data_IF_828422286288
#
_entry.id   IF_828422286288
#
_cell.length_a   1.000
_cell.length_b   1.000
_cell.length_c   1.000
_cell.angle_alpha   90.00
_cell.angle_beta   90.00
_cell.angle_gamma   90.00
#
_symmetry.space_group_name_H-M   'P 1'
#
loop_
_entity.id
_entity.type
_entity.pdbx_description
1 polymer ?
#
# COMPACT_ATOMS: atom_id res chain seq x y z
N UNK A 1 2.96 -34.69 -86.00
CA UNK A 1 2.60 -35.94 -84.96
C UNK A 1 2.70 -35.43 -83.53
N UNK A 2 1.20 -35.69 -83.20
CA UNK A 2 1.17 -35.44 -81.82
C UNK A 2 0.42 -33.63 -80.90
N UNK A 3 -0.83 -33.58 -81.25
CA UNK A 3 -1.31 -33.95 -79.89
C UNK A 3 -0.69 -33.13 -78.46
N UNK A 4 -1.43 -32.51 -77.39
CA UNK A 4 -2.99 -31.83 -77.49
C UNK A 4 -3.25 -31.05 -75.97
N UNK A 5 -4.19 -30.31 -76.02
CA UNK A 5 -4.31 -29.69 -74.68
C UNK A 5 -4.05 -28.93 -73.40
N UNK A 6 -4.68 -27.82 -73.71
CA UNK A 6 -4.33 -26.72 -72.29
C UNK A 6 -4.27 -27.44 -70.71
N UNK A 7 -3.72 -27.52 -70.10
CA UNK A 7 -4.24 -27.59 -68.70
C UNK A 7 -5.13 -26.96 -67.83
N UNK A 8 -6.27 -27.27 -67.61
CA UNK A 8 -7.13 -26.35 -66.83
C UNK A 8 -6.45 -25.60 -65.01
N UNK A 9 -6.90 -24.78 -64.56
CA UNK A 9 -6.49 -24.32 -63.02
C UNK A 9 -8.04 -25.55 -62.30
N UNK A 10 -7.35 -26.10 -61.40
CA UNK A 10 -8.04 -26.77 -60.04
C UNK A 10 -7.36 -26.20 -58.92
N UNK A 11 -8.43 -25.48 -58.34
CA UNK A 11 -8.28 -24.96 -56.72
C UNK A 11 -8.66 -26.63 -55.89
N UNK A 12 -7.39 -26.87 -54.93
CA UNK A 12 -7.66 -28.00 -53.77
C UNK A 12 -7.71 -27.34 -52.65
N UNK A 13 -8.72 -27.65 -52.05
CA UNK A 13 -9.14 -27.37 -50.73
C UNK A 13 -8.71 -27.97 -49.71
N UNK A 14 -7.91 -27.72 -48.35
CA UNK A 14 -7.43 -28.08 -47.03
C UNK A 14 -8.67 -27.88 -46.76
N UNK A 15 -9.12 -28.71 -45.64
CA UNK A 15 -10.86 -28.30 -44.99
C UNK A 15 -10.59 -27.84 -43.36
N UNK A 16 -11.23 -26.85 -43.28
CA UNK A 16 -11.55 -26.45 -41.85
C UNK A 16 -12.05 -27.24 -41.24
N UNK A 17 -11.78 -27.68 -39.77
CA UNK A 17 -12.67 -28.50 -39.02
C UNK A 17 -12.95 -27.29 -38.21
N UNK A 18 -14.33 -27.07 -37.69
CA UNK A 18 -14.37 -26.40 -36.33
C UNK A 18 -14.42 -27.33 -34.93
N UNK A 19 -13.47 -26.62 -34.25
CA UNK A 19 -14.04 -26.50 -32.69
C UNK A 19 -13.47 -25.74 -31.92
N UNK A 20 -13.75 -24.32 -31.86
CA UNK A 20 -13.53 -23.73 -30.55
C UNK A 20 -14.10 -22.27 -30.69
N UNK A 21 -15.35 -22.70 -30.41
CA UNK A 21 -15.83 -21.57 -29.49
C UNK A 21 -15.61 -20.80 -28.13
N UNK A 22 -15.45 -20.14 -27.77
CA UNK A 22 -15.49 -19.93 -26.21
C UNK A 22 -14.15 -20.38 -25.29
N UNK A 23 -13.39 -19.46 -24.83
CA UNK A 23 -12.92 -18.91 -23.93
C UNK A 23 -12.02 -17.75 -23.67
N UNK A 24 -13.18 -16.71 -23.56
CA UNK A 24 -12.57 -15.29 -22.57
C UNK A 24 -11.92 -16.13 -21.75
N UNK A 25 -10.84 -16.21 -20.87
CA UNK A 25 -9.82 -16.20 -19.79
C UNK A 25 -8.86 -15.15 -19.53
N UNK A 26 -9.89 -14.06 -19.19
CA UNK A 26 -9.21 -12.91 -18.36
C UNK A 26 -7.73 -14.02 -17.24
N UNK A 27 -6.67 -13.18 -17.52
CA UNK A 27 -5.52 -13.74 -16.71
C UNK A 27 -5.99 -13.35 -15.23
N UNK A 28 -6.38 -13.89 -14.49
CA UNK A 28 -6.87 -14.05 -12.47
C UNK A 28 -5.44 -14.44 -12.77
N UNK A 29 -4.47 -13.31 -12.16
CA UNK A 29 -3.81 -14.01 -11.04
C UNK A 29 -4.00 -14.32 -10.07
N UNK A 30 -3.86 -15.86 -10.03
CA UNK A 30 -4.37 -16.82 -9.31
C UNK A 30 -3.29 -16.45 -7.71
N UNK A 31 -3.43 -16.11 -6.81
CA UNK A 31 -3.32 -15.54 -5.70
C UNK A 31 -3.16 -17.10 -4.82
N UNK A 32 -1.82 -17.46 -5.47
CA UNK A 32 -1.09 -18.79 -4.38
C UNK A 32 -1.41 -18.35 -2.97
N UNK A 33 -2.88 -18.04 -2.15
CA UNK A 33 -2.92 -18.49 -0.71
C UNK A 33 -2.32 -19.69 -0.66
N UNK A 34 -1.38 -19.60 0.07
CA UNK A 34 -0.97 -21.14 0.95
C UNK A 34 -1.51 -20.15 2.03
N UNK A 35 -2.30 -21.23 3.03
CA UNK A 35 -2.78 -21.19 4.47
C UNK A 35 -1.71 -20.73 5.31
N UNK A 36 -1.18 -19.31 5.55
CA UNK A 36 -0.19 -19.52 6.60
C UNK A 36 -0.67 -19.70 7.67
N UNK A 37 -0.30 -20.87 8.34
CA UNK A 37 -0.42 -21.20 9.78
C UNK A 37 -0.54 -20.26 10.57
N UNK A 38 -1.46 -19.71 10.86
CA UNK A 38 -1.68 -18.50 11.94
C UNK A 38 -0.55 -19.04 13.49
N UNK A 39 0.29 -18.44 14.01
CA UNK A 39 0.41 -18.93 15.16
C UNK A 39 -0.74 -19.25 16.36
N UNK A 40 -1.14 -20.01 16.74
CA UNK A 40 -2.11 -20.70 17.69
C UNK A 40 -2.17 -19.40 18.72
N UNK A 41 -3.50 -19.11 18.89
CA UNK A 41 -4.06 -17.66 19.47
C UNK A 41 -3.97 -17.84 20.96
N UNK A 42 -2.58 -16.92 21.39
CA UNK A 42 -2.73 -16.91 22.76
C UNK A 42 -3.72 -16.66 23.61
N UNK A 43 -4.23 -17.48 24.21
CA UNK A 43 -5.71 -17.41 24.71
C UNK A 43 -6.07 -15.92 25.76
N UNK A 44 -5.52 -14.96 25.41
CA UNK A 44 -5.83 -13.35 25.90
C UNK A 44 -6.56 -13.00 24.88
N UNK A 45 -7.90 -13.09 24.96
CA UNK A 45 -9.23 -12.76 24.33
C UNK A 45 -8.94 -11.67 24.14
N UNK A 46 -8.29 -10.19 22.92
CA UNK A 46 -8.14 -9.39 22.89
C UNK A 46 -9.97 -8.82 22.74
N UNK A 47 -10.27 -7.94 24.19
CA UNK A 47 -11.60 -7.72 24.07
C UNK A 47 -11.30 -6.26 23.16
N UNK A 48 -11.62 -6.11 22.09
CA UNK A 48 -11.55 -4.62 21.68
C UNK A 48 -13.06 -4.08 21.95
N UNK A 49 -13.01 -3.07 22.53
CA UNK A 49 -14.11 -2.83 22.38
C UNK A 49 -15.11 -2.32 20.95
N UNK A 50 -16.29 -2.62 21.12
CA UNK A 50 -16.82 -2.79 19.34
C UNK A 50 -17.69 -1.97 19.54
N UNK A 51 -18.40 -1.46 18.38
CA UNK A 51 -19.82 -0.91 18.30
C UNK A 51 -20.40 -1.97 17.13
N UNK A 52 -21.37 -2.29 17.51
CA UNK A 52 -22.55 -2.98 16.08
C UNK A 52 -22.53 -2.27 14.63
N UNK A 53 -23.09 -1.18 15.02
CA UNK A 53 -23.54 0.20 13.13
C UNK A 53 -22.44 0.92 13.85
N UNK A 54 -22.49 2.08 12.73
CA UNK A 54 -21.48 3.39 12.60
C UNK A 54 -22.81 3.78 13.42
N UNK A 55 -22.65 5.11 14.18
CA UNK A 55 -23.99 6.18 15.15
C UNK A 55 -23.97 6.66 13.78
N UNK A 56 -25.12 7.55 13.03
CA UNK A 56 -25.68 8.78 12.19
C UNK A 56 -24.94 9.56 12.42
N UNK A 57 -24.57 10.00 11.35
CA UNK A 57 -24.21 11.87 11.51
C UNK A 57 -24.52 12.84 12.10
N UNK A 58 -24.05 13.64 12.99
CA UNK A 58 -24.66 14.96 13.46
C UNK A 58 -24.83 15.98 13.15
N UNK A 59 -24.03 15.84 11.91
CA UNK A 59 -23.65 17.33 11.02
C UNK A 59 -23.74 16.75 9.28
N UNK A 60 -23.90 17.76 8.65
CA UNK A 60 -24.12 17.51 7.40
C UNK A 60 -22.51 16.81 6.91
N UNK A 61 -22.99 15.89 6.20
CA UNK A 61 -21.59 15.53 5.62
C UNK A 61 -21.83 15.77 3.57
N UNK A 62 -19.98 15.24 3.58
CA UNK A 62 -20.37 15.58 1.61
C UNK A 62 -21.28 13.92 1.27
N UNK A 63 -21.36 14.32 -0.52
CA UNK A 63 -22.32 13.70 -1.04
C UNK A 63 -21.18 12.31 -1.53
N UNK A 64 -21.95 11.22 -1.21
CA UNK A 64 -21.33 9.94 -2.04
C UNK A 64 -21.82 9.96 -3.40
N UNK A 65 -20.51 9.70 -4.20
CA UNK A 65 -20.80 9.45 -5.24
C UNK A 65 -21.58 8.57 -6.13
N UNK A 66 -22.54 8.92 -7.08
CA UNK A 66 -23.81 7.65 -7.70
C UNK A 66 -22.96 6.70 -8.30
N UNK A 67 -23.69 6.03 -8.56
CA UNK A 67 -23.08 4.68 -9.55
C UNK A 67 -21.96 3.82 -9.13
N UNK A 68 -21.65 3.52 -7.93
CA UNK A 68 -20.70 2.88 -6.92
C UNK A 68 -21.69 1.68 -7.31
N UNK A 69 -20.95 0.79 -7.90
CA UNK A 69 -21.38 -1.07 -7.78
C UNK A 69 -20.76 -1.88 -7.00
N UNK A 70 -20.63 -1.84 -5.79
CA UNK A 70 -20.54 -2.33 -5.39
C UNK A 70 -20.95 -3.54 -4.51
N UNK A 71 -20.60 -4.61 -3.42
CA UNK A 71 -21.49 -5.61 -2.83
C UNK A 71 -21.23 -4.66 -1.56
N UNK A 72 -22.75 -4.99 -1.24
CA UNK A 72 -23.53 -4.72 0.40
C UNK A 72 -23.81 -5.55 1.16
N UNK A 73 -23.54 -7.09 1.10
CA UNK A 73 -24.02 -8.04 1.33
C UNK A 73 -23.33 -9.30 2.03
N UNK A 74 -21.97 -9.09 1.37
CA UNK A 74 -21.09 -10.10 1.67
C UNK A 74 -20.38 -9.76 3.06
N UNK A 75 -20.06 -10.93 4.07
CA UNK A 75 -19.23 -10.46 5.49
C UNK A 75 -18.17 -9.58 4.87
N UNK A 76 -17.71 -8.57 5.96
CA UNK A 76 -16.62 -7.56 5.92
C UNK A 76 -15.62 -8.26 6.62
N UNK A 77 -15.92 -8.75 8.11
CA UNK A 77 -14.93 -9.66 9.08
C UNK A 77 -14.18 -11.16 8.35
N UNK A 78 -12.64 -10.63 8.85
CA UNK A 78 -11.40 -11.39 8.05
C UNK A 78 -12.16 -11.34 6.45
N UNK A 79 -11.96 -10.25 5.76
CA UNK A 79 -11.63 -9.93 4.43
C UNK A 79 -10.31 -9.37 4.41
N UNK A 80 -9.59 -8.53 5.39
CA UNK A 80 -8.40 -8.19 5.28
C UNK A 80 -7.31 -9.05 4.62
N UNK A 81 -7.01 -8.59 3.70
CA UNK A 81 -5.45 -9.80 2.79
C UNK A 81 -4.66 -9.10 4.58
N UNK A 82 -4.03 -10.79 4.29
CA UNK A 82 -2.88 -10.72 5.37
C UNK A 82 -1.74 -10.05 4.86
N UNK A 83 -1.30 -9.50 6.09
CA UNK A 83 0.43 -8.95 5.91
C UNK A 83 0.99 -8.96 7.04
N UNK A 84 2.36 -9.11 6.89
CA UNK A 84 3.34 -8.97 8.01
C UNK A 84 3.95 -7.54 8.25
N UNK A 85 3.95 -7.00 7.31
CA UNK A 85 4.87 -5.46 6.82
C UNK A 85 3.75 -4.83 5.58
N UNK A 86 3.49 -3.40 6.23
CA UNK A 86 3.31 -2.92 5.13
C UNK A 86 4.26 -1.69 4.81
N UNK A 87 4.63 -1.53 3.34
CA UNK A 87 5.69 -0.67 3.06
C UNK A 87 4.57 0.40 1.95
N UNK A 88 4.85 1.59 2.95
CA UNK A 88 3.64 2.70 2.29
C UNK A 88 4.83 3.94 1.84
N UNK A 89 5.00 3.45 0.76
CA UNK A 89 5.63 4.53 -0.31
C UNK A 89 5.31 5.85 -0.74
N UNK A 90 6.11 6.91 -0.10
CA UNK A 90 5.44 8.68 -0.24
C UNK A 90 5.68 8.97 -1.36
N UNK A 91 4.66 8.98 -2.07
CA UNK A 91 5.00 9.30 -3.79
C UNK A 91 4.25 10.60 -4.33
N UNK A 92 3.55 11.00 -3.21
CA UNK A 92 2.75 12.68 -3.37
C UNK A 92 1.71 12.88 -4.84
N UNK A 93 1.60 11.41 -5.00
CA UNK A 93 0.58 11.35 -6.14
C UNK A 93 -0.42 10.77 -5.67
N UNK A 94 -1.74 11.41 -6.05
CA UNK A 94 -2.98 11.10 -5.78
C UNK A 94 -3.90 9.59 -6.84
N UNK A 95 -3.16 8.96 -7.78
CA UNK A 95 -4.03 7.98 -8.62
C UNK A 95 -2.28 7.30 -8.88
N UNK A 96 -2.78 6.44 -9.92
CA UNK A 96 -1.67 5.47 -10.14
C UNK A 96 -2.12 4.34 -11.45
N UNK A 97 -1.03 4.28 -12.04
CA UNK A 97 -1.59 2.91 -13.38
C UNK A 97 -1.55 2.12 -12.35
N UNK A 98 -2.79 0.80 -13.22
CA UNK A 98 -3.62 0.06 -12.50
C UNK A 98 -2.10 -1.04 -12.08
N UNK A 99 -0.77 -1.50 -12.34
CA UNK A 99 -0.34 -1.84 -11.39
C UNK A 99 0.77 -0.38 -11.48
N UNK A 100 0.99 -0.63 -9.93
CA UNK A 100 1.88 0.52 -9.38
C UNK A 100 3.67 0.33 -10.15
N UNK A 101 4.26 -1.03 -10.59
CA UNK A 101 5.15 -1.14 -11.08
C UNK A 101 5.48 -0.71 -12.32
N UNK A 102 4.00 -0.35 -13.03
CA UNK A 102 4.69 0.95 -14.44
C UNK A 102 4.69 2.12 -14.12
N UNK A 103 4.23 2.74 -13.25
CA UNK A 103 4.24 4.19 -12.94
C UNK A 103 5.81 4.58 -12.75
N UNK A 104 5.85 6.07 -13.88
CA UNK A 104 7.27 6.45 -13.12
C UNK A 104 7.53 7.14 -11.82
N UNK A 105 8.38 6.92 -11.49
CA UNK A 105 9.34 6.90 -10.24
C UNK A 105 8.90 5.63 -9.51
N UNK A 106 8.30 4.80 -10.48
CA UNK A 106 8.23 3.25 -9.26
C UNK A 106 9.72 2.56 -8.70
N UNK A 107 11.08 3.12 -9.45
CA UNK A 107 11.99 2.30 -8.82
C UNK A 107 11.91 1.75 -7.49
N UNK A 108 11.95 2.28 -6.45
CA UNK A 108 11.66 1.52 -5.13
C UNK A 108 10.32 -0.12 -5.53
N UNK A 109 9.31 0.59 -5.77
CA UNK A 109 8.48 -0.74 -5.88
C UNK A 109 8.88 -2.01 -6.86
N UNK A 110 9.53 -1.77 -7.92
CA UNK A 110 10.10 -2.85 -8.69
C UNK A 110 11.64 -3.11 -7.88
N UNK A 111 12.57 -2.68 -7.00
CA UNK A 111 12.99 -2.95 -6.54
C UNK A 111 13.08 -4.50 -5.19
N UNK A 112 11.96 -3.84 -4.29
CA UNK A 112 11.54 -4.35 -3.00
C UNK A 112 10.91 -5.22 -4.15
N UNK A 113 10.30 -5.72 -5.05
CA UNK A 113 9.13 -6.56 -5.69
C UNK A 113 10.41 -7.79 -6.05
N UNK A 114 11.63 -7.35 -6.94
CA UNK A 114 12.54 -8.13 -7.41
C UNK A 114 13.12 -9.06 -6.29
N UNK A 115 13.12 -8.22 -4.85
CA UNK A 115 13.78 -8.95 -3.59
C UNK A 115 12.99 -9.62 -2.66
N UNK A 116 11.81 -9.03 -2.01
CA UNK A 116 11.01 -9.79 -1.67
C UNK A 116 9.56 -10.29 -2.37
N UNK A 117 9.31 -10.18 -3.67
CA UNK A 117 8.31 -11.09 -4.82
C UNK A 117 8.48 -12.38 -4.96
N UNK A 118 7.92 -12.92 -5.59
CA UNK A 118 8.28 -14.63 -6.02
C UNK A 118 9.42 -14.86 -6.36
N UNK A 119 10.08 -15.30 -5.88
CA UNK A 119 11.45 -16.22 -6.30
C UNK A 119 12.44 -14.93 -6.12
N UNK A 120 12.45 -14.17 -4.90
CA UNK A 120 13.30 -12.85 -4.88
C UNK A 120 14.47 -13.76 -3.64
N UNK A 121 15.63 -12.95 -3.41
CA UNK A 121 16.32 -13.67 -2.49
C UNK A 121 15.51 -13.41 -1.15
N UNK A 122 14.63 -12.99 -0.62
CA UNK A 122 14.22 -12.23 0.63
C UNK A 122 12.83 -13.15 0.51
N UNK A 123 12.53 -13.88 -0.51
CA UNK A 123 10.81 -14.32 -0.69
C UNK A 123 10.41 -15.16 0.63
N UNK A 124 9.87 -15.39 1.39
CA UNK A 124 9.17 -15.83 2.65
C UNK A 124 7.74 -15.88 2.27
N UNK A 125 6.91 -17.21 2.19
CA UNK A 125 5.36 -17.09 1.96
C UNK A 125 4.70 -16.75 3.22
N UNK A 126 5.70 -17.36 4.67
CA UNK A 126 4.89 -17.14 5.44
C UNK A 126 5.33 -15.40 5.79
N UNK A 127 5.89 -14.66 5.28
CA UNK A 127 6.16 -13.27 5.69
C UNK A 127 5.56 -12.14 4.59
N UNK A 128 4.28 -12.03 4.41
CA UNK A 128 3.59 -11.51 3.25
C UNK A 128 4.22 -9.76 3.48
N UNK A 129 4.69 -8.94 2.70
CA UNK A 129 5.07 -7.42 2.95
C UNK A 129 4.08 -6.81 1.42
N UNK A 130 3.02 -6.15 2.04
CA UNK A 130 2.30 -4.96 0.89
C UNK A 130 3.06 -4.25 0.94
N UNK A 131 3.37 -3.77 -0.81
CA UNK A 131 4.05 -2.35 -0.84
C UNK A 131 2.78 -1.60 -1.73
N UNK A 132 2.21 -0.72 -1.29
CA UNK A 132 1.69 0.41 -1.65
C UNK A 132 2.06 2.01 -2.10
N UNK A 133 1.63 2.54 -3.02
CA UNK A 133 1.86 4.25 -2.92
C UNK A 133 0.85 4.31 -2.02
N UNK A 134 1.19 5.99 -1.81
CA UNK A 134 0.59 7.27 -1.36
C UNK A 134 1.24 8.48 -1.70
N UNK A 135 -0.15 8.95 -1.27
CA UNK A 135 -0.10 10.69 -2.14
C UNK A 135 0.22 11.73 -0.89
N UNK A 136 1.01 10.91 0.34
CA UNK A 136 2.43 12.00 1.24
C UNK A 136 3.03 12.25 0.33
N UNK A 137 3.56 13.58 0.50
CA UNK A 137 4.94 13.86 -0.10
C UNK A 137 6.12 13.20 0.08
N UNK A 138 7.00 12.95 -0.68
CA UNK A 138 8.58 12.54 0.22
C UNK A 138 9.19 13.70 0.83
N UNK A 139 9.74 13.04 1.76
CA UNK A 139 10.73 13.97 2.24
C UNK A 139 11.70 14.80 1.54
N UNK A 140 11.60 15.93 1.49
CA UNK A 140 12.81 16.86 0.55
C UNK A 140 14.37 16.55 0.72
N UNK A 141 15.01 15.96 0.07
CA UNK A 141 16.28 16.05 -0.12
C UNK A 141 16.69 17.01 -0.52
N UNK A 142 17.84 17.76 -0.17
CA UNK A 142 18.50 19.20 0.07
C UNK A 142 19.53 19.60 -1.33
N UNK A 143 19.29 18.62 -2.03
CA UNK A 143 20.14 18.21 -3.50
C UNK A 143 19.17 18.70 -4.63
N UNK A 144 17.46 18.21 -4.22
CA UNK A 144 16.63 18.26 -5.26
C UNK A 144 16.47 19.76 -5.34
N UNK A 145 16.77 20.44 -6.39
CA UNK A 145 16.89 21.62 -7.31
C UNK A 145 14.82 21.53 -7.33
N UNK A 146 14.39 22.22 -6.86
CA UNK A 146 12.98 22.99 -7.17
C UNK A 146 12.36 22.89 -8.35
N UNK A 147 12.04 21.65 -8.96
CA UNK A 147 11.49 21.72 -10.41
C UNK A 147 10.32 22.28 -10.39
N UNK A 148 10.44 23.90 -10.84
CA UNK A 148 9.53 24.67 -10.91
C UNK A 148 9.15 24.41 -12.59
N UNK A 149 8.04 23.85 -13.21
CA UNK A 149 7.69 23.40 -13.89
C UNK A 149 6.56 23.23 -13.88
N UNK A 150 5.21 24.03 -14.03
CA UNK A 150 3.82 23.69 -13.93
C UNK A 150 3.62 22.95 -15.28
N UNK A 151 2.47 21.77 -15.37
CA UNK A 151 2.65 21.15 -15.91
C UNK A 151 1.70 21.94 -17.87
N UNK A 152 2.70 22.07 -18.62
CA UNK A 152 2.31 22.31 -19.71
C UNK A 152 2.49 21.65 -21.19
N UNK A 153 1.56 21.56 -21.97
CA UNK A 153 1.09 21.22 -22.70
C UNK A 153 2.02 20.97 -23.80
N UNK A 154 1.72 19.27 -24.51
CA UNK A 154 2.17 18.90 -25.34
C UNK A 154 2.07 19.53 -27.14
N UNK A 155 3.34 19.71 -27.27
CA UNK A 155 3.46 20.46 -28.87
C UNK A 155 5.06 20.41 -29.24
N UNK A 156 4.67 19.21 -30.79
CA UNK A 156 5.58 19.58 -31.67
C UNK A 156 6.88 19.64 -31.49
N UNK A 157 7.72 18.59 -32.30
CA UNK A 157 9.52 18.65 -32.37
C UNK A 157 9.38 18.71 -34.03
N UNK A 158 10.42 19.52 -34.16
CA UNK A 158 11.29 19.54 -35.59
C UNK A 158 12.69 19.08 -35.34
N UNK A 159 12.78 18.29 -36.28
CA UNK A 159 14.47 17.54 -36.30
C UNK A 159 15.56 17.79 -36.09
N UNK A 160 16.66 17.75 -35.50
CA UNK A 160 17.79 18.08 -35.48
C UNK A 160 18.96 17.11 -35.96
N UNK A 161 19.92 16.86 -37.19
CA UNK A 161 20.56 15.67 -37.77
C UNK A 161 21.92 15.61 -36.46
N UNK A 162 22.34 14.31 -37.14
CA UNK A 162 23.16 13.62 -36.77
C UNK A 162 25.13 14.47 -36.30
N UNK A 163 25.71 14.26 -35.47
CA UNK A 163 27.27 14.79 -35.62
C UNK A 163 28.08 14.09 -34.39
N UNK A 164 28.97 13.65 -34.47
CA UNK A 164 29.80 12.47 -33.72
C UNK A 164 30.91 13.25 -32.59
N UNK A 165 31.04 12.77 -31.37
CA UNK A 165 32.52 12.29 -31.01
C UNK A 165 32.41 11.16 -29.96
N UNK A 166 33.23 10.78 -29.47
CA UNK A 166 33.12 9.24 -28.72
C UNK A 166 33.96 9.88 -27.38
N UNK A 167 33.99 8.42 -26.40
CA UNK A 167 34.49 8.37 -25.02
C UNK A 167 33.41 9.20 -23.85
N UNK A 168 32.31 8.51 -23.38
CA UNK A 168 31.89 8.77 -21.94
C UNK A 168 31.86 7.58 -21.59
N UNK A 169 32.40 7.40 -21.09
CA UNK A 169 32.40 5.92 -20.07
C UNK A 169 31.36 6.42 -18.92
N UNK A 170 30.15 5.31 -19.04
CA UNK A 170 28.64 5.01 -18.50
C UNK A 170 29.39 5.02 -16.88
N UNK A 171 29.56 6.46 -16.43
CA UNK A 171 29.43 6.44 -14.78
C UNK A 171 27.72 5.66 -14.66
N UNK A 172 27.86 4.54 -13.95
CA UNK A 172 26.21 4.33 -13.62
C UNK A 172 26.39 4.76 -12.10
N UNK A 173 25.82 6.44 -12.15
CA UNK A 173 25.32 6.67 -11.15
C UNK A 173 23.96 7.37 -11.40
N UNK A 174 22.39 6.79 -11.89
CA UNK A 174 21.33 6.99 -11.74
C UNK A 174 20.95 8.04 -10.22
N UNK A 175 21.66 9.45 -10.08
CA UNK A 175 21.14 10.18 -8.95
C UNK A 175 19.68 10.10 -9.02
N UNK A 176 18.90 9.08 -8.40
CA UNK A 176 17.69 9.07 -8.34
C UNK A 176 17.98 9.41 -6.49
N UNK A 177 17.19 10.65 -6.71
CA UNK A 177 16.54 11.12 -4.88
C UNK A 177 15.95 9.97 -4.63
N UNK A 178 16.64 9.81 -3.03
CA UNK A 178 15.78 8.81 -2.16
C UNK A 178 14.20 8.49 -2.36
N UNK A 179 13.87 7.49 -1.87
CA UNK A 179 12.70 7.66 -1.45
C UNK A 179 12.69 7.55 -0.05
N UNK A 180 11.02 7.59 0.50
CA UNK A 180 10.42 7.66 1.97
C UNK A 180 9.46 6.79 2.38
N UNK A 181 9.30 6.27 2.82
CA UNK A 181 8.09 5.26 3.51
C UNK A 181 7.86 5.01 5.13
N UNK A 182 6.57 4.87 5.14
CA UNK A 182 6.37 4.58 6.36
C UNK A 182 6.13 2.94 6.49
N UNK A 183 6.07 2.10 7.50
CA UNK A 183 6.17 0.94 7.73
C UNK A 183 5.21 0.66 8.73
N UNK A 184 4.31 -0.50 8.36
CA UNK A 184 2.84 -0.57 9.22
C UNK A 184 3.04 -1.59 9.11
N UNK A 185 2.60 -2.80 10.09
CA UNK A 185 2.13 -2.36 11.74
C UNK A 185 3.66 -2.45 12.25
N UNK A 186 4.94 -2.57 11.52
CA UNK A 186 6.01 -1.42 13.14
C UNK A 186 6.28 -0.23 13.61
N UNK A 187 5.23 1.10 13.11
CA UNK A 187 5.12 2.14 13.33
C UNK A 187 6.17 2.98 13.08
N UNK A 188 6.98 2.34 11.46
CA UNK A 188 8.59 3.31 11.27
C UNK A 188 8.30 4.36 10.19
N UNK A 189 8.93 4.94 10.31
CA UNK A 189 9.06 6.28 8.91
C UNK A 189 10.60 6.09 8.60
N UNK A 190 10.92 6.02 7.15
CA UNK A 190 12.77 6.21 7.36
C UNK A 190 12.46 7.16 6.08
N UNK A 191 13.12 8.46 6.29
CA UNK A 191 13.06 9.40 5.29
C UNK A 191 13.41 9.35 4.35
N UNK A 192 15.05 8.71 4.19
CA UNK A 192 15.56 8.56 3.14
C UNK A 192 16.38 6.59 3.04
N UNK A 193 15.71 6.35 1.81
CA UNK A 193 16.02 4.83 1.09
C UNK A 193 16.50 5.32 -0.12
N UNK A 194 17.80 4.39 -0.07
CA UNK A 194 18.27 4.66 -1.11
C UNK A 194 17.91 3.62 -1.98
N UNK A 195 17.45 4.24 -3.66
CA UNK A 195 17.12 3.30 -4.37
C UNK A 195 17.79 1.91 -5.61
N UNK A 196 18.94 1.82 -5.25
CA UNK A 196 20.27 1.10 -6.08
C UNK A 196 19.40 -0.30 -5.10
N UNK A 197 20.39 -1.30 -5.24
CA UNK A 197 20.09 -2.76 -5.25
C UNK A 197 20.82 -3.03 -3.61
N UNK A 198 22.33 -1.80 -3.45
CA UNK A 198 22.33 -2.30 -2.08
C UNK A 198 21.96 -1.45 -0.97
N UNK A 199 21.31 -0.28 -1.38
CA UNK A 199 20.36 0.58 -0.82
C UNK A 199 19.39 -0.22 -0.13
N UNK A 200 18.24 -0.93 -1.20
CA UNK A 200 17.13 -1.30 -1.12
C UNK A 200 17.50 -2.45 0.18
N UNK A 201 18.29 -3.41 -0.42
CA UNK A 201 18.64 -4.81 0.24
C UNK A 201 18.92 -4.59 2.01
N UNK A 202 19.88 -3.36 2.15
CA UNK A 202 20.43 -3.22 3.53
C UNK A 202 18.74 -2.51 3.87
N UNK A 203 17.68 -2.02 3.41
CA UNK A 203 16.29 -1.53 3.60
C UNK A 203 15.57 -2.54 4.34
N UNK A 204 15.48 -3.40 3.41
CA UNK A 204 15.10 -4.87 3.48
C UNK A 204 15.24 -5.47 5.04
N UNK A 205 16.95 -5.65 4.74
CA UNK A 205 16.98 -6.45 6.01
C UNK A 205 16.94 -5.35 7.07
N UNK A 206 17.10 -4.25 7.41
CA UNK A 206 16.93 -3.35 8.26
C UNK A 206 15.23 -3.19 8.81
N UNK A 207 14.53 -3.59 8.29
CA UNK A 207 12.99 -2.94 8.58
C UNK A 207 11.87 -3.73 8.24
N UNK A 208 12.32 -4.55 6.77
CA UNK A 208 11.00 -5.10 6.65
C UNK A 208 11.09 -6.71 6.47
N UNK A 209 12.09 -7.30 6.92
CA UNK A 209 12.21 -8.58 7.42
C UNK A 209 11.76 -9.18 9.11
N UNK A 210 11.38 -10.23 9.16
CA UNK A 210 11.09 -10.74 10.60
C UNK A 210 12.31 -10.74 11.70
N UNK A 211 11.53 -10.44 12.56
CA UNK A 211 13.12 -10.64 13.95
C UNK A 211 12.30 -12.39 14.02
N UNK A 212 11.45 -13.42 14.06
CA UNK A 212 11.45 -14.63 14.21
C UNK A 212 10.81 -15.02 12.57
N UNK A 213 11.23 -16.42 12.84
CA UNK A 213 10.97 -17.33 11.23
C UNK A 213 9.69 -17.97 11.92
N UNK A 214 8.36 -18.14 10.98
CA UNK A 214 7.49 -19.22 10.69
C UNK A 214 8.00 -20.38 11.51
N UNK A 215 7.62 -21.35 12.04
CA UNK A 215 8.01 -22.98 12.49
C UNK A 215 8.12 -24.30 11.03
N UNK A 216 7.27 -23.54 10.07
CA UNK A 216 7.72 -24.30 8.62
C UNK A 216 9.13 -24.22 8.27
N UNK A 217 9.81 -23.10 8.77
CA UNK A 217 10.93 -22.81 8.66
C UNK A 217 12.25 -23.71 9.05
N UNK A 218 11.64 -24.36 10.09
CA UNK A 218 12.70 -25.60 11.35
C UNK A 218 13.45 -26.76 9.88
N UNK A 219 13.16 -27.08 8.76
CA UNK A 219 13.90 -27.24 7.99
C UNK A 219 14.65 -26.50 7.63
N UNK A 220 14.91 -25.44 7.20
CA UNK A 220 15.76 -24.67 7.07
C UNK A 220 17.31 -24.56 7.60
N UNK A 221 18.41 -24.73 6.52
CA UNK A 221 19.87 -24.13 7.31
C UNK A 221 19.97 -23.13 7.76
N UNK A 222 21.09 -22.87 9.00
CA UNK A 222 21.42 -22.18 9.56
C UNK A 222 21.52 -20.13 8.66
N UNK A 223 22.05 -20.90 7.54
CA UNK A 223 22.67 -19.69 6.40
C UNK A 223 21.24 -19.37 5.49
N UNK A 224 20.44 -20.04 5.23
CA UNK A 224 19.19 -19.73 4.94
C UNK A 224 17.80 -18.60 5.84
N UNK A 225 18.20 -19.32 7.41
CA UNK A 225 17.22 -18.64 8.13
C UNK A 225 17.81 -17.53 8.09
N UNK A 226 19.09 -16.82 8.58
CA UNK A 226 19.91 -16.08 8.20
C UNK A 226 19.79 -14.84 7.22
N UNK A 227 19.21 -15.35 6.08
CA UNK A 227 18.90 -14.47 4.86
C UNK A 227 17.71 -14.00 5.25
N UNK A 228 16.56 -14.67 5.93
CA UNK A 228 15.12 -14.21 6.09
C UNK A 228 14.81 -13.27 7.01
N UNK A 229 16.00 -13.27 8.52
CA UNK A 229 15.64 -12.63 9.42
C UNK A 229 16.22 -10.83 9.19
N UNK A 230 15.85 -10.65 9.98
CA UNK A 230 16.10 -8.81 10.10
C UNK A 230 17.44 -8.61 10.50
N UNK A 231 18.21 -7.71 10.46
CA UNK A 231 19.56 -6.77 10.88
C UNK A 231 19.63 -5.81 11.58
N UNK A 232 18.68 -5.83 13.09
CA UNK A 232 18.14 -4.41 13.29
C UNK A 232 19.21 -3.37 13.53
N UNK A 233 20.81 -3.98 13.42
CA UNK A 233 21.86 -3.14 13.70
C UNK A 233 21.93 -2.18 12.26
N UNK A 234 21.51 -2.82 10.74
CA UNK A 234 21.80 -1.78 10.08
C UNK A 234 20.71 -0.57 10.04
N UNK A 235 19.90 -0.83 10.77
CA UNK A 235 19.35 0.66 10.76
C UNK A 235 20.35 1.79 11.55
N UNK A 236 20.83 1.54 11.70
CA UNK A 236 22.34 2.86 11.67
C UNK A 236 22.63 3.48 10.11
N UNK A 237 22.30 2.71 9.29
CA UNK A 237 22.53 3.79 8.32
C UNK A 237 21.39 4.08 7.61
N UNK A 238 20.34 4.59 8.38
CA UNK A 238 18.95 5.53 7.90
C UNK A 238 18.95 6.20 8.86
N UNK A 239 19.64 7.27 8.67
CA UNK A 239 19.66 8.71 9.50
C UNK A 239 18.64 9.17 9.53
N UNK A 240 17.64 9.81 10.18
CA UNK A 240 16.14 10.30 10.51
C UNK A 240 15.20 9.44 11.20
N UNK A 241 15.40 7.53 10.09
CA UNK A 241 14.34 6.65 10.78
C UNK A 241 13.75 7.02 12.09
N UNK A 242 12.83 6.69 12.12
CA UNK A 242 11.87 7.17 13.41
C UNK A 242 10.26 6.50 13.11
N UNK A 243 10.13 6.42 14.98
CA UNK A 243 8.68 6.22 15.32
C UNK A 243 7.68 7.07 14.40
N UNK A 244 6.63 6.64 13.91
CA UNK A 244 5.41 7.25 13.43
C UNK A 244 4.52 7.41 15.41
N UNK A 245 4.13 9.05 15.26
CA UNK A 245 3.35 9.66 16.23
C UNK A 245 2.09 9.94 16.04
N UNK A 246 2.01 10.29 14.49
CA UNK A 246 0.41 10.68 14.28
C UNK A 246 -0.28 9.18 13.38
N UNK A 247 -1.50 9.64 13.67
CA UNK A 247 -2.30 9.19 12.98
C UNK A 247 -2.64 9.05 11.35
N UNK A 248 -2.52 7.77 11.29
CA UNK A 248 -2.31 7.35 9.55
C UNK A 248 -3.69 7.02 8.79
N UNK A 249 -4.41 7.82 8.58
CA UNK A 249 -5.96 7.32 7.62
C UNK A 249 -5.21 7.21 6.25
N UNK A 250 -5.48 5.83 5.81
CA UNK A 250 -5.08 5.72 4.14
C UNK A 250 -6.11 5.70 3.40
N UNK A 251 -6.66 5.60 2.46
CA UNK A 251 -7.87 5.65 1.99
C UNK A 251 -7.61 5.05 0.19
N UNK A 252 -8.02 3.69 0.07
CA UNK A 252 -8.13 3.39 -1.36
C UNK A 252 -8.58 4.48 -2.76
N UNK A 253 -7.49 5.18 -2.85
CA UNK A 253 -7.90 6.23 -4.30
C UNK A 253 -7.69 5.73 -5.69
N UNK A 254 -7.13 4.57 -5.61
CA UNK A 254 -6.35 4.07 -7.40
C UNK A 254 -7.65 3.60 -8.15
N UNK A 255 -7.85 4.80 -9.00
CA UNK A 255 -8.76 5.13 -9.90
C UNK A 255 -8.06 4.11 -11.09
N UNK A 256 -7.13 4.11 -11.11
CA UNK A 256 -6.96 2.76 -12.30
C UNK A 256 -6.77 1.39 -12.27
N UNK A 257 -7.21 1.06 -11.27
CA UNK A 257 -7.17 -0.20 -10.90
C UNK A 257 -9.13 -0.58 -10.21
N UNK A 258 -9.27 0.51 -9.85
CA UNK A 258 -10.92 0.02 -9.25
C UNK A 258 -11.46 1.75 -9.36
N UNK A 259 -12.14 1.69 -10.52
CA UNK A 259 -12.68 3.44 -10.79
C UNK A 259 -13.73 4.01 -9.73
N UNK A 260 -14.28 3.27 -8.90
CA UNK A 260 -15.05 3.62 -7.42
C UNK A 260 -14.19 3.87 -6.56
N UNK A 261 -13.46 3.51 -6.01
CA UNK A 261 -11.84 3.83 -5.35
C UNK A 261 -11.55 5.10 -5.78
N UNK A 262 -11.28 5.26 -7.03
CA UNK A 262 -10.77 6.84 -7.67
C UNK A 262 -11.58 7.91 -7.33
N UNK A 263 -13.05 7.25 -7.41
CA UNK A 263 -14.48 8.58 -7.51
C UNK A 263 -14.31 8.76 -5.50
N UNK A 264 -14.47 7.82 -4.90
CA UNK A 264 -14.93 7.94 -3.64
C UNK A 264 -13.57 8.49 -2.69
N UNK A 265 -12.25 8.02 -3.06
CA UNK A 265 -10.83 8.19 -2.65
C UNK A 265 -11.26 9.80 -1.60
N UNK A 266 -10.83 10.85 -2.99
CA UNK A 266 -10.54 12.13 -2.50
C UNK A 266 -11.73 12.76 -1.83
N UNK A 267 -13.31 12.33 -1.86
CA UNK A 267 -14.29 12.89 -1.04
C UNK A 267 -14.19 12.30 0.37
N UNK A 268 -13.80 10.72 0.51
CA UNK A 268 -13.40 10.39 2.11
C UNK A 268 -12.42 10.98 2.15
N UNK A 269 -11.32 11.64 2.00
CA UNK A 269 -10.24 12.29 1.91
C UNK A 269 -10.84 13.71 2.80
N UNK A 270 -11.18 14.52 1.97
CA UNK A 270 -11.67 15.49 2.48
C UNK A 270 -12.82 15.66 3.30
N UNK A 271 -13.37 14.46 3.70
CA UNK A 271 -14.80 14.16 4.93
C UNK A 271 -13.95 13.91 5.97
N UNK A 272 -12.58 13.10 5.86
CA UNK A 272 -12.04 12.55 7.05
C UNK A 272 -11.06 13.89 7.44
N UNK A 273 -10.34 14.87 7.11
CA UNK A 273 -9.64 15.97 6.95
C UNK A 273 -11.32 17.19 7.88
N UNK A 274 -11.43 17.09 7.57
CA UNK A 274 -12.91 17.99 8.56
C UNK A 274 -13.45 17.32 9.36
N UNK A 275 -13.80 15.99 10.14
CA UNK A 275 -14.29 15.61 10.91
C UNK A 275 -12.99 15.40 11.83
N UNK A 276 -11.83 15.11 11.67
CA UNK A 276 -10.85 15.34 12.19
C UNK A 276 -10.37 16.54 12.84
N UNK A 277 -10.43 17.64 12.10
CA UNK A 277 -10.36 19.05 12.88
C UNK A 277 -11.19 19.31 13.55
N UNK A 278 -12.64 19.04 13.41
CA UNK A 278 -13.50 19.43 13.88
C UNK A 278 -13.25 18.56 15.88
N UNK A 279 -12.46 17.50 15.50
CA UNK A 279 -12.42 16.95 16.98
C UNK A 279 -10.67 17.67 17.52
N UNK A 280 -10.91 18.17 17.22
CA UNK A 280 -9.41 19.22 17.20
C UNK A 280 -8.14 18.26 17.20
N UNK A 281 -8.21 17.25 16.23
CA UNK A 281 -6.95 16.66 15.58
C UNK A 281 -6.59 17.69 14.75
N UNK A 282 -4.79 18.31 14.74
CA UNK A 282 -4.29 18.87 13.70
C UNK A 282 -4.12 17.85 12.67
N UNK A 283 -4.09 18.73 11.61
CA UNK A 283 -4.03 17.70 10.34
C UNK A 283 -2.63 17.95 9.43
N UNK A 284 -1.67 17.04 9.58
CA UNK A 284 0.09 17.12 8.79
C UNK A 284 -0.66 16.72 7.09
N UNK A 285 -0.07 18.03 6.10
CA UNK A 285 -0.42 17.78 5.23
C UNK A 285 0.91 17.32 4.21
N UNK A 286 1.90 18.67 4.60
CA UNK A 286 3.45 18.52 4.15
C UNK A 286 3.94 17.68 4.32
N UNK A 287 5.11 17.23 3.77
CA UNK A 287 6.15 15.83 3.70
C UNK A 287 6.52 15.81 5.48
N UNK A 288 6.78 14.51 5.54
CA UNK A 288 7.24 14.46 7.18
C UNK A 288 8.83 15.07 7.09
N UNK A 289 9.16 15.19 7.62
CA UNK A 289 10.86 16.04 7.75
C UNK A 289 11.58 14.88 8.03
N UNK A 290 13.04 15.27 8.00
CA UNK A 290 14.27 14.60 7.58
C UNK A 290 14.81 14.39 9.34
N UNK A 291 14.34 14.87 9.99
CA UNK A 291 14.57 14.82 11.52
C UNK A 291 13.46 15.97 12.43
N UNK A 292 13.14 14.85 12.94
CA UNK A 292 11.87 15.33 14.12
C UNK A 292 12.64 15.33 15.06
N UNK A 293 12.27 16.65 16.00
CA UNK A 293 12.50 16.81 17.19
C UNK A 293 11.84 15.81 17.75
N UNK A 294 11.66 14.94 19.02
CA UNK A 294 10.32 14.09 19.10
C UNK A 294 9.93 14.98 20.37
N UNK A 295 8.96 14.96 20.36
CA UNK A 295 7.83 15.33 21.13
C UNK A 295 7.64 14.89 22.15
N UNK A 296 7.82 15.42 23.51
CA UNK A 296 7.74 15.08 24.99
C UNK A 296 6.61 13.84 25.22
N UNK A 297 6.40 12.37 24.28
CA UNK A 297 5.08 11.41 24.86
C UNK A 297 5.45 10.80 25.92
N UNK A 298 5.90 11.70 27.04
CA UNK A 298 5.75 11.22 28.36
C UNK A 298 4.40 12.02 29.09
N UNK A 299 3.69 12.87 28.27
CA UNK A 299 2.49 13.53 28.66
C UNK A 299 1.68 12.54 29.09
N UNK A 300 0.76 12.52 30.11
CA UNK A 300 -0.10 11.82 30.01
C UNK A 300 -1.62 11.89 29.05
N UNK A 301 -1.44 13.42 28.21
CA UNK A 301 -2.44 13.85 27.74
C UNK A 301 -2.04 14.03 26.29
N UNK A 302 -1.07 12.97 25.79
CA UNK A 302 -0.68 13.16 24.52
C UNK A 302 -2.07 13.03 23.51
N UNK A 303 -2.07 13.73 22.48
CA UNK A 303 -2.91 13.93 21.49
C UNK A 303 -2.05 13.94 20.09
N UNK A 304 -2.69 12.85 19.27
CA UNK A 304 -1.66 12.96 18.37
C UNK A 304 -2.51 13.09 17.01
N UNK A 305 -1.50 14.43 16.01
CA UNK A 305 -2.04 14.59 15.05
C UNK A 305 -2.18 13.52 14.15
N UNK A 306 -2.99 14.15 12.73
CA UNK A 306 -3.61 12.91 11.73
C UNK A 306 -2.49 13.45 10.61
N UNK A 307 -2.51 12.38 9.68
CA UNK A 307 -2.12 12.31 8.21
C UNK A 307 -3.82 11.63 7.52
N UNK A 308 -4.12 12.04 6.79
CA UNK A 308 -5.01 11.62 5.75
C UNK A 308 -4.30 11.36 4.54
N UNK A 309 -4.56 10.52 3.60
CA UNK A 309 -3.52 10.22 2.40
C UNK A 309 -4.40 9.51 1.49
N UNK A 310 -4.51 9.40 0.09
CA UNK A 310 -4.79 7.91 -0.80
C UNK A 310 -3.86 7.23 -0.90
N UNK A 311 -4.06 5.91 -1.37
CA UNK A 311 -3.27 4.73 -1.37
C UNK A 311 -3.37 4.04 -2.77
N UNK A 312 -2.74 3.46 -3.18
CA UNK A 312 -2.81 2.60 -3.97
C UNK A 312 -3.53 1.43 -3.49
N UNK A 313 -3.72 0.48 -4.85
CA UNK A 313 -5.01 -0.41 -4.14
C UNK A 313 -4.29 -1.84 -3.36
N UNK A 314 -5.30 -1.78 -2.42
CA UNK A 314 -5.11 -2.58 -1.26
C UNK A 314 -6.45 -3.55 -1.13
N UNK A 315 -6.37 -4.30 -2.34
CA UNK A 315 -7.11 -5.70 -2.14
C UNK A 315 -8.82 -5.13 -1.56
N UNK A 316 -9.49 -6.24 -2.17
CA UNK A 316 -10.85 -5.84 -1.78
C UNK A 316 -12.13 -5.24 -3.06
N UNK A 317 -11.43 -5.18 -4.00
CA UNK A 317 -11.95 -5.31 -4.82
C UNK A 317 -13.82 -5.14 -5.46
N UNK A 318 -14.11 -5.86 -4.46
CA UNK A 318 -15.36 -6.23 -4.52
C UNK A 318 -16.16 -4.97 -3.59
N UNK A 319 -15.35 -4.49 -2.85
CA UNK A 319 -15.92 -3.40 -1.91
C UNK A 319 -15.23 -1.76 -2.68
N UNK A 320 -15.97 -1.03 -2.13
CA UNK A 320 -14.79 0.94 -2.16
C UNK A 320 -15.47 0.88 -1.24
N UNK A 321 -14.43 2.16 -0.61
CA UNK A 321 -14.18 2.84 0.85
C UNK A 321 -13.64 2.36 1.40
N UNK A 322 -12.28 1.34 1.07
CA UNK A 322 -11.68 0.59 1.74
C UNK A 322 -10.51 1.85 2.53
N UNK A 323 -10.63 1.80 3.49
CA UNK A 323 -9.73 2.61 4.63
C UNK A 323 -9.49 1.74 5.82
N UNK A 324 -7.78 2.18 5.90
CA UNK A 324 -7.21 1.69 6.93
C UNK A 324 -6.99 2.89 8.32
N UNK A 325 -6.98 2.76 9.37
CA UNK A 325 -6.70 3.72 10.23
C UNK A 325 -5.47 3.44 11.27
N UNK A 326 -4.26 3.49 11.16
CA UNK A 326 -3.32 3.13 12.00
C UNK A 326 -3.24 4.43 13.59
N UNK A 327 -2.85 3.94 14.35
CA UNK A 327 -2.88 4.44 15.57
C UNK A 327 -1.72 4.35 16.40
N UNK A 328 -1.38 4.95 16.86
CA UNK A 328 0.26 4.90 17.09
C UNK A 328 0.59 4.50 18.29
N UNK A 329 1.05 3.71 18.71
CA UNK A 329 1.54 3.08 19.98
C UNK A 329 1.54 4.43 21.43
N UNK A 330 1.74 5.37 21.15
CA UNK A 330 2.25 6.22 22.25
C UNK A 330 0.48 7.55 22.06
N UNK A 331 -0.16 6.53 21.71
CA UNK A 331 -1.84 7.22 21.85
C UNK A 331 -2.16 6.66 23.03
N UNK A 332 -1.51 6.21 23.80
CA UNK A 332 -2.12 4.93 25.11
C UNK A 332 -3.62 5.39 25.50
N UNK A 333 -4.13 6.34 25.93
CA UNK A 333 -5.76 6.25 26.14
C UNK A 333 -6.38 5.98 25.01
N UNK A 334 -6.32 5.52 24.43
CA UNK A 334 -7.10 4.67 23.13
C UNK A 334 -6.55 3.71 22.84
N UNK A 335 -7.77 2.67 23.13
CA UNK A 335 -7.14 1.18 23.23
C UNK A 335 -7.20 0.29 22.45
N UNK A 336 -7.03 1.14 21.27
CA UNK A 336 -6.78 0.60 19.78
C UNK A 336 -4.86 0.98 19.81
N UNK A 337 -4.06 1.37 20.36
CA UNK A 337 -3.27 2.03 20.35
C UNK A 337 -2.08 0.45 19.75
N UNK A 338 -1.31 1.40 19.00
CA UNK A 338 -0.51 0.31 17.96
C UNK A 338 -1.15 -0.79 17.05
N UNK A 339 -2.11 0.17 16.66
CA UNK A 339 -3.34 -1.19 15.80
C UNK A 339 -3.84 -0.48 14.55
N UNK A 340 -3.34 -0.97 13.45
CA UNK A 340 -4.04 -0.61 12.74
C UNK A 340 -5.29 -1.20 11.91
N UNK A 341 -6.37 -0.50 11.23
CA UNK A 341 -7.82 -1.27 11.68
C UNK A 341 -8.38 -1.06 10.09
N UNK A 342 -9.05 -1.83 9.79
CA UNK A 342 -9.47 -1.74 7.81
C UNK A 342 -10.94 -2.06 8.07
N UNK A 343 -11.26 -0.76 7.49
CA UNK A 343 -12.77 -0.76 6.79
C UNK A 343 -13.25 -0.95 5.94
N UNK A 344 -14.29 -1.43 5.02
CA UNK A 344 -14.74 -1.26 4.20
C UNK A 344 -16.10 -0.72 3.84
N UNK A 345 -16.47 -0.61 2.41
CA UNK A 345 -17.81 0.27 2.17
C UNK A 345 -18.10 1.14 3.16
N UNK A 346 -17.03 2.02 3.27
CA UNK A 346 -17.01 3.32 4.19
C UNK A 346 -17.81 4.27 3.14
N UNK A 347 -18.53 5.20 3.65
CA UNK A 347 -19.14 6.22 2.32
C UNK A 347 -18.87 7.47 3.73
N UNK A 348 -19.19 8.70 2.77
CA UNK A 348 -18.60 10.12 3.81
C UNK A 348 -19.75 10.02 5.15
N UNK A 349 -21.04 9.59 5.11
CA UNK A 349 -21.93 9.46 6.33
C UNK A 349 -21.50 8.63 7.73
N UNK A 350 -20.53 7.88 7.19
CA UNK A 350 -19.59 7.02 8.36
C UNK A 350 -18.33 7.91 8.91
N UNK A 351 -18.17 8.80 7.89
CA UNK A 351 -16.59 9.26 8.38
C UNK A 351 -16.37 9.83 10.36
N UNK A 352 -17.63 10.67 10.06
CA UNK A 352 -18.03 10.87 11.47
C UNK A 352 -17.92 10.31 12.98
N UNK A 353 -18.34 9.19 12.50
CA UNK A 353 -18.68 7.82 13.44
C UNK A 353 -17.50 6.97 13.85
N UNK A 354 -16.86 7.17 12.14
CA UNK A 354 -15.33 6.72 12.82
C UNK A 354 -14.04 7.47 13.69
N UNK A 355 -13.96 8.59 13.03
CA UNK A 355 -13.55 9.49 13.91
C UNK A 355 -13.78 9.52 15.61
N UNK A 356 -15.17 9.70 15.74
CA UNK A 356 -15.35 9.61 17.05
C UNK A 356 -15.50 8.56 17.79
N UNK A 357 -16.06 7.22 16.90
CA UNK A 357 -15.94 6.11 17.35
C UNK A 357 -14.38 5.43 17.88
N UNK A 358 -13.90 5.37 16.62
CA UNK A 358 -12.06 4.70 16.31
C UNK A 358 -11.42 5.26 16.93
N UNK A 359 -11.39 6.59 16.30
CA UNK A 359 -9.89 7.28 16.62
C UNK A 359 -10.24 7.56 17.58
N UNK A 360 -11.55 7.81 18.83
CA UNK A 360 -11.47 8.75 20.37
C UNK A 360 -11.70 7.85 20.93
N UNK A 361 -12.50 7.37 20.99
CA UNK A 361 -13.51 6.01 22.08
C UNK A 361 -12.86 4.61 21.83
N UNK A 362 -11.57 4.15 21.00
CA UNK A 362 -11.23 3.17 20.62
C UNK A 362 -11.94 1.54 20.28
N UNK A 363 -12.83 2.72 19.71
CA UNK A 363 -13.97 1.18 19.21
C UNK A 363 -14.00 1.03 17.70
N UNK A 364 -14.13 -0.34 17.46
CA UNK A 364 -14.17 -1.13 16.31
C UNK A 364 -16.04 -0.90 15.84
N UNK A 365 -16.02 -0.49 14.59
CA UNK A 365 -17.42 -0.41 14.45
C UNK A 365 -17.66 -1.81 13.34
N UNK A 366 -18.48 -2.80 13.79
CA UNK A 366 -18.76 -4.20 13.27
C UNK A 366 -18.91 -3.96 12.17
N UNK A 367 -19.83 -3.10 11.51
CA UNK A 367 -20.67 -3.44 10.17
C UNK A 367 -19.93 -2.71 8.82
N UNK A 368 -18.37 -2.04 9.23
CA UNK A 368 -17.48 -1.90 8.31
C UNK A 368 -16.14 -2.75 8.49
N UNK A 369 -15.88 -3.69 9.66
CA UNK A 369 -14.90 -3.53 9.84
C UNK A 369 -14.09 -5.33 8.95
N UNK A 370 -12.80 -5.20 8.68
CA UNK A 370 -13.03 -5.89 7.63
C UNK A 370 -11.75 -7.04 8.35
N UNK A 371 -10.71 -6.60 9.31
CA UNK A 371 -9.76 -7.09 10.09
C UNK A 371 -8.98 -6.29 10.87
N UNK A 372 -8.05 -6.24 11.48
CA UNK A 372 -6.93 -5.46 11.91
C UNK A 372 -6.12 -5.86 12.48
N UNK A 373 -5.09 -5.44 12.56
CA UNK A 373 -3.04 -5.81 12.89
C UNK A 373 -2.69 -5.22 13.91
N UNK A 374 -2.14 -5.80 14.80
CA UNK A 374 -1.47 -4.82 15.60
C UNK A 374 0.31 -4.87 15.82
N UNK A 375 0.78 -3.78 16.15
CA UNK A 375 2.19 -3.89 16.19
C UNK A 375 2.97 -5.48 16.93
N UNK A 376 3.55 -6.19 16.12
CA UNK A 376 4.30 -7.80 16.35
C UNK A 376 3.79 -8.17 15.31
N UNK A 377 2.19 -7.90 14.27
CA UNK A 377 1.79 -8.62 13.30
C UNK A 377 0.65 -9.70 13.77
N UNK A 378 0.29 -9.50 14.86
CA UNK A 378 -0.80 -10.19 15.41
C UNK A 378 -2.50 -9.62 14.36
N UNK A 379 -3.15 -10.61 13.96
CA UNK A 379 -4.35 -10.33 13.06
C UNK A 379 -5.27 -9.92 14.26
N UNK A 380 -6.26 -8.93 14.03
CA UNK A 380 -7.44 -8.78 14.81
C UNK A 380 -8.43 -9.12 13.81
N UNK A 381 -9.56 -10.39 14.54
CA UNK A 381 -10.34 -10.33 14.00
C UNK A 381 -11.83 -10.55 15.31
N UNK A 382 -13.14 -10.30 14.78
CA UNK A 382 -14.12 -10.24 15.81
C UNK A 382 -14.58 -11.94 15.70
N UNK A 383 -14.89 -12.37 17.00
CA UNK A 383 -15.81 -13.36 17.08
C UNK A 383 -17.35 -13.15 16.51
N UNK A 384 -17.38 -14.10 15.87
CA UNK A 384 -19.16 -14.70 15.26
C UNK A 384 -20.40 -14.41 15.73
#
# INVERSE_FOLDING_TARGET
MGLIIRGARIASRIPRTQLWALQQRSASRATYTVPIAQPPPTHEHWNIPTLDECPSPTCQCRETPPGLDIDRESKLNGTMPTYAEQVLISTGRTDWKSRIQEDEGSVLVNQLNKMIGPKGKFSDPYHNVSITNSSIPPTPFEDAEPSTQPAQKANTVPAAKPGSDPDIVPQNNPNTAPASAFLFPSFQYVPSIPTDDGGVEAFVKAFVLPPSLHASHERLTRAQKNTLLHEPEMRKSFPGARPVHEIVVLICGHGGRDERCGKLGPVLQAEFEEKLERQNIPIIRGAPPHDTEQPDYSIEEYQPAARVAQISHIGGHKWAGNVIVYIPPTFKTNPLAGCGIWYGRVEPQHVEGIVGKTLIDGKVIKTHFRGGIREGGEILRLDD
#
